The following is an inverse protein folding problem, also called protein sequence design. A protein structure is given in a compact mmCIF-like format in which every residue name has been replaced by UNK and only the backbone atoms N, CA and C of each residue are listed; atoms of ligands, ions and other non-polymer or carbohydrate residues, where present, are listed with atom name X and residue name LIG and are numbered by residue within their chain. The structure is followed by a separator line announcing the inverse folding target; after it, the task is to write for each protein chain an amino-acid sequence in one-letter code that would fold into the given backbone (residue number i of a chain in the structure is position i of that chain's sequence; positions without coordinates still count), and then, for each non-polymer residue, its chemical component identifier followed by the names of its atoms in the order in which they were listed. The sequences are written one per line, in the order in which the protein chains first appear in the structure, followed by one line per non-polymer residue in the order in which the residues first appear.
data_IF_077538898247
#
_entry.id   IF_077538898247
#
_cell.length_a   1.000
_cell.length_b   1.000
_cell.length_c   1.000
_cell.angle_alpha   90.00
_cell.angle_beta   90.00
_cell.angle_gamma   90.00
#
_symmetry.space_group_name_H-M   'P 1'
#
loop_
_entity.id
_entity.type
_entity.pdbx_description
1 polymer ?
#
# COMPACT_ATOMS: atom_id res chain seq x y z
N UNK A 1 31.95 1.97 5.96
CA UNK A 1 31.67 3.46 6.35
C UNK A 1 30.13 2.81 6.16
N UNK A 2 28.68 3.07 6.72
CA UNK A 2 27.44 2.46 7.12
C UNK A 2 26.39 3.38 6.13
N UNK A 3 26.16 2.27 5.60
CA UNK A 3 24.75 2.49 4.06
C UNK A 3 23.55 2.39 4.73
N UNK A 4 23.58 3.72 5.64
CA UNK A 4 22.18 3.75 6.37
C UNK A 4 21.02 4.42 6.14
N UNK A 5 21.28 4.90 5.25
CA UNK A 5 20.25 5.92 4.94
C UNK A 5 19.31 5.94 4.00
N UNK A 6 19.85 6.05 2.49
CA UNK A 6 19.43 5.83 1.45
C UNK A 6 18.32 4.64 1.34
N UNK A 7 18.50 3.42 2.08
CA UNK A 7 17.81 2.21 2.32
C UNK A 7 16.55 2.89 2.79
N UNK A 8 16.11 3.66 3.85
CA UNK A 8 15.57 3.98 4.72
C UNK A 8 13.65 4.83 4.03
N UNK A 9 13.96 5.26 3.37
CA UNK A 9 12.67 6.14 2.95
C UNK A 9 11.89 4.83 2.01
N UNK A 10 12.66 3.79 0.83
CA UNK A 10 11.83 3.18 0.38
C UNK A 10 11.49 1.76 1.69
N UNK A 11 13.04 1.80 2.07
CA UNK A 11 13.47 0.57 2.81
C UNK A 11 12.53 0.50 4.22
N UNK A 12 11.60 1.65 4.91
CA UNK A 12 10.59 1.66 6.02
C UNK A 12 9.42 0.80 5.62
N UNK A 13 9.63 0.46 3.69
CA UNK A 13 8.74 -1.03 3.51
C UNK A 13 9.30 -1.72 3.47
N UNK A 14 10.66 -2.00 3.18
CA UNK A 14 11.59 -3.41 2.25
C UNK A 14 12.57 -3.71 3.72
N UNK A 15 13.76 -3.12 3.97
CA UNK A 15 14.82 -2.88 4.66
C UNK A 15 14.76 -3.71 6.30
N UNK A 16 13.37 -3.45 7.10
CA UNK A 16 13.46 -3.97 8.37
C UNK A 16 13.12 -4.80 8.87
N UNK A 17 12.48 -5.84 7.81
CA UNK A 17 12.10 -7.69 8.03
C UNK A 17 13.67 -8.34 7.58
N UNK A 18 14.61 -7.96 7.06
CA UNK A 18 15.61 -8.62 6.75
C UNK A 18 16.98 -8.81 7.95
N UNK A 19 17.24 -7.82 9.29
CA UNK A 19 17.98 -8.26 10.27
C UNK A 19 17.18 -8.88 11.50
N UNK A 20 15.68 -9.44 11.47
CA UNK A 20 15.14 -10.71 12.60
C UNK A 20 15.25 -11.91 12.10
N UNK A 21 15.44 -12.64 10.82
CA UNK A 21 15.65 -13.55 10.35
C UNK A 21 16.48 -14.39 10.63
N UNK A 22 17.36 -14.04 10.82
CA UNK A 22 18.88 -14.86 11.65
C UNK A 22 18.59 -15.37 12.98
N UNK A 23 17.86 -14.37 13.72
CA UNK A 23 17.85 -14.64 15.43
C UNK A 23 16.26 -15.90 16.33
N UNK A 24 15.83 -16.29 15.14
CA UNK A 24 14.09 -16.84 15.62
C UNK A 24 13.98 -18.29 15.40
N UNK A 25 15.92 -19.12 14.97
CA UNK A 25 15.49 -20.47 14.69
C UNK A 25 16.48 -21.65 15.41
N UNK A 26 16.40 -20.91 16.50
CA UNK A 26 16.80 -21.85 17.81
C UNK A 26 16.14 -22.31 18.89
N UNK A 27 15.17 -22.80 19.48
CA UNK A 27 14.64 -23.02 20.61
C UNK A 27 12.73 -23.67 20.27
N UNK A 28 12.16 -24.27 20.21
CA UNK A 28 11.54 -25.62 20.85
C UNK A 28 11.38 -26.75 20.28
N UNK A 29 11.93 -27.75 20.58
CA UNK A 29 11.61 -29.35 20.52
C UNK A 29 10.60 -29.58 21.84
N UNK A 30 9.49 -30.10 21.40
CA UNK A 30 8.49 -30.70 22.30
C UNK A 30 7.65 -31.43 21.74
N UNK A 31 8.15 -32.61 22.25
CA UNK A 31 6.76 -33.70 21.78
C UNK A 31 5.60 -34.17 22.50
N UNK A 32 4.74 -35.09 21.56
CA UNK A 32 2.99 -35.10 22.17
C UNK A 32 2.87 -36.26 22.81
N UNK A 33 2.31 -36.33 23.84
CA UNK A 33 1.85 -37.34 24.86
C UNK A 33 0.38 -37.96 24.86
N UNK A 34 -0.45 -39.36 24.04
CA UNK A 34 -0.41 -40.01 24.97
C UNK A 34 -2.34 -39.62 24.96
N UNK A 35 -3.51 -40.42 23.99
CA UNK A 35 -4.38 -41.28 24.47
C UNK A 35 -5.38 -41.35 25.38
N UNK A 36 -6.52 -40.99 25.79
CA UNK A 36 -7.56 -41.75 26.41
C UNK A 36 -8.88 -41.77 25.59
N UNK A 37 -8.98 -43.13 25.08
CA UNK A 37 -10.58 -43.24 24.45
C UNK A 37 -11.60 -43.48 25.96
N UNK A 38 -12.46 -42.67 25.31
CA UNK A 38 -13.32 -43.18 26.23
C UNK A 38 -14.90 -43.36 25.07
N UNK A 39 -15.48 -44.33 24.98
CA UNK A 39 -16.93 -44.78 23.90
C UNK A 39 -17.90 -44.04 24.69
N UNK A 40 -18.64 -42.94 24.17
CA UNK A 40 -20.50 -43.35 24.35
C UNK A 40 -20.68 -42.92 23.66
N UNK A 41 -21.77 -44.39 23.20
CA UNK A 41 -22.61 -44.53 21.92
C UNK A 41 -23.84 -43.52 22.21
N UNK A 42 -24.01 -42.48 21.79
CA UNK A 42 -25.48 -41.67 21.64
C UNK A 42 -26.10 -42.37 20.18
N UNK A 43 -26.92 -42.58 20.53
CA UNK A 43 -28.01 -42.69 19.42
C UNK A 43 -29.02 -41.55 19.31
N UNK A 44 -28.38 -40.53 18.24
CA UNK A 44 -29.31 -39.51 18.32
C UNK A 44 -30.37 -39.68 17.02
N UNK A 45 -31.47 -39.40 17.34
CA UNK A 45 -32.61 -39.55 16.69
C UNK A 45 -32.71 -38.20 16.02
N UNK A 46 -32.48 -38.03 14.42
CA UNK A 46 -32.62 -36.65 13.78
C UNK A 46 -33.74 -36.30 13.65
N UNK A 47 -33.86 -35.27 14.44
CA UNK A 47 -35.42 -34.44 14.22
C UNK A 47 -34.34 -33.85 12.92
N UNK A 48 -35.15 -33.80 11.36
CA UNK A 48 -35.42 -32.71 10.21
C UNK A 48 -36.22 -31.51 10.83
N UNK A 49 -35.13 -30.59 11.53
CA UNK A 49 -35.74 -29.26 11.94
C UNK A 49 -35.20 -28.59 10.41
N UNK A 50 -35.72 -27.47 9.97
CA UNK A 50 -36.08 -26.99 8.61
C UNK A 50 -34.75 -25.85 9.01
N UNK A 51 -33.82 -25.88 8.48
CA UNK A 51 -32.62 -25.66 8.55
C UNK A 51 -32.81 -23.61 7.70
N UNK A 52 -33.17 -22.75 8.35
CA UNK A 52 -33.80 -21.88 7.86
C UNK A 52 -32.35 -21.63 6.61
N UNK A 53 -32.47 -21.19 5.59
CA UNK A 53 -31.64 -20.87 4.72
C UNK A 53 -31.28 -19.11 5.16
N UNK A 54 -30.11 -19.07 5.78
CA UNK A 54 -29.97 -17.40 5.85
C UNK A 54 -29.71 -16.87 4.99
N UNK A 55 -30.30 -16.49 4.07
CA UNK A 55 -30.14 -15.35 2.65
C UNK A 55 -29.04 -14.54 3.48
N UNK A 56 -28.34 -14.66 2.23
CA UNK A 56 -27.14 -13.31 2.09
C UNK A 56 -27.97 -11.54 2.66
N UNK A 57 -27.84 -11.33 4.10
CA UNK A 57 -27.93 -10.18 4.92
C UNK A 57 -28.15 -9.44 3.50
N UNK A 58 -29.48 -8.37 3.46
CA UNK A 58 -30.07 -7.56 2.36
C UNK A 58 -28.48 -6.14 3.02
N UNK A 59 -28.17 -6.28 4.23
CA UNK A 59 -26.89 -5.29 4.43
C UNK A 59 -25.31 -5.01 3.62
N UNK A 60 -25.51 -6.85 3.37
CA UNK A 60 -24.32 -6.70 2.72
C UNK A 60 -24.74 -6.68 1.29
N UNK A 61 -25.60 -7.20 0.78
CA UNK A 61 -25.50 -6.58 -0.39
C UNK A 61 -25.78 -5.30 -0.63
N UNK A 62 -26.39 -4.41 0.06
CA UNK A 62 -26.21 -2.69 -0.09
C UNK A 62 -25.19 -2.54 -0.07
N UNK A 63 -23.98 -3.00 1.06
CA UNK A 63 -22.70 -2.47 1.40
C UNK A 63 -22.14 -2.84 0.04
N UNK A 64 -22.07 -3.88 -0.81
CA UNK A 64 -21.04 -4.25 -1.97
C UNK A 64 -21.68 -3.15 -2.80
N UNK A 65 -23.07 -2.94 -3.12
CA UNK A 65 -23.56 -1.99 -4.02
C UNK A 65 -22.94 -0.61 -4.02
N UNK A 66 -22.71 0.02 -3.00
CA UNK A 66 -21.91 0.75 -2.37
C UNK A 66 -21.04 0.96 -2.69
N UNK A 67 -19.71 -0.22 -2.98
CA UNK A 67 -18.97 -0.17 -3.01
C UNK A 67 -18.68 -0.02 -4.57
N UNK A 68 -19.41 -0.63 -5.12
CA UNK A 68 -19.21 -0.73 -6.44
C UNK A 68 -19.29 0.30 -6.82
N UNK A 69 -20.42 1.29 -6.48
CA UNK A 69 -20.06 3.06 -7.24
C UNK A 69 -19.50 3.57 -6.78
N UNK A 70 -19.11 3.61 -5.60
CA UNK A 70 -17.18 4.16 -5.44
C UNK A 70 -16.43 4.04 -5.81
N UNK A 71 -15.99 2.66 -6.31
CA UNK A 71 -15.00 2.22 -7.28
C UNK A 71 -15.38 2.97 -9.07
N UNK A 72 -16.59 2.75 -9.40
CA UNK A 72 -16.82 3.48 -11.08
C UNK A 72 -16.83 4.80 -10.34
N UNK A 73 -17.22 5.60 -9.62
CA UNK A 73 -16.91 7.19 -9.50
C UNK A 73 -15.29 7.42 -9.32
N UNK A 74 -14.50 6.63 -8.60
CA UNK A 74 -13.12 6.94 -8.18
C UNK A 74 -12.86 6.47 -9.71
N UNK A 75 -12.55 5.34 -10.20
CA UNK A 75 -12.24 5.34 -11.65
C UNK A 75 -12.19 6.28 -12.68
N UNK A 76 -14.14 6.25 -12.59
CA UNK A 76 -14.32 7.61 -13.44
C UNK A 76 -13.47 9.03 -13.81
N UNK A 77 -12.88 9.69 -12.09
CA UNK A 77 -12.59 10.62 -11.62
C UNK A 77 -11.01 10.51 -12.05
N UNK A 78 -10.21 9.43 -12.01
CA UNK A 78 -8.78 9.25 -12.65
C UNK A 78 -8.65 9.26 -13.88
N UNK A 79 -9.37 8.80 -14.19
CA UNK A 79 -10.12 8.54 -16.09
C UNK A 79 -9.49 10.16 -16.75
N UNK A 80 -10.52 10.85 -16.23
CA UNK A 80 -10.51 12.56 -16.54
C UNK A 80 -9.47 13.38 -16.66
N UNK A 81 -8.41 12.66 -15.48
CA UNK A 81 -7.35 13.38 -14.76
C UNK A 81 -6.27 13.25 -15.93
N UNK A 82 -5.51 14.70 -16.29
CA UNK A 82 -4.36 14.48 -16.91
C UNK A 82 -2.95 14.64 -16.16
N UNK A 83 -3.41 15.60 -14.84
CA UNK A 83 -2.10 15.85 -14.01
C UNK A 83 -3.24 16.02 -12.79
N UNK A 84 -2.50 15.58 -11.73
CA UNK A 84 -2.91 15.97 -9.87
C UNK A 84 -1.75 16.30 -9.06
N UNK A 85 -1.85 17.26 -7.79
CA UNK A 85 -0.83 17.64 -7.22
C UNK A 85 -1.55 17.54 -5.89
N UNK A 86 -0.99 17.10 -4.56
CA UNK A 86 -1.54 17.21 -3.78
C UNK A 86 -0.62 17.22 -2.05
N UNK A 87 -1.07 17.82 -1.64
CA UNK A 87 -0.26 17.43 0.12
C UNK A 87 -0.25 15.87 0.65
N UNK A 88 0.72 15.60 1.27
CA UNK A 88 -0.07 14.39 1.87
C UNK A 88 1.27 14.33 3.06
N UNK A 89 0.47 13.01 4.58
CA UNK A 89 1.17 13.53 4.91
C UNK A 89 1.18 11.53 5.59
N UNK A 90 1.97 11.08 5.52
CA UNK A 90 2.29 9.71 5.69
C UNK A 90 2.92 9.37 7.48
N UNK A 91 2.03 8.22 7.83
CA UNK A 91 2.31 7.50 9.03
C UNK A 91 2.28 6.08 8.80
N UNK A 92 4.11 5.63 9.00
CA UNK A 92 4.29 4.32 9.30
C UNK A 92 4.04 3.74 10.92
N UNK A 93 3.71 2.88 11.09
CA UNK A 93 3.66 2.06 12.46
C UNK A 93 4.15 1.19 11.88
N UNK A 94 5.58 0.97 13.16
CA UNK A 94 5.90 -0.72 12.56
C UNK A 94 5.59 -1.95 13.79
N UNK A 95 5.67 -2.59 13.30
CA UNK A 95 5.63 -4.06 14.32
C UNK A 95 6.65 -3.95 15.64
N UNK A 96 5.89 -3.94 16.86
CA UNK A 96 7.03 -3.69 17.63
C UNK A 96 7.55 -2.47 17.89
N UNK A 97 7.24 -1.25 17.51
CA UNK A 97 7.37 -0.39 17.66
C UNK A 97 6.48 1.19 18.92
N UNK A 98 6.86 1.35 19.80
CA UNK A 98 5.44 2.00 20.22
C UNK A 98 5.13 3.47 19.95
N UNK A 99 6.14 4.43 19.15
CA UNK A 99 5.94 5.14 18.28
C UNK A 99 5.84 5.11 16.58
N UNK A 100 4.93 5.45 15.77
CA UNK A 100 5.11 5.46 14.65
C UNK A 100 5.99 6.83 14.11
N UNK A 101 6.13 6.49 13.18
CA UNK A 101 7.07 7.76 12.37
C UNK A 101 6.19 8.21 11.30
N UNK A 102 5.90 9.64 11.01
CA UNK A 102 5.32 10.98 10.13
C UNK A 102 6.34 11.48 9.46
N UNK A 103 6.09 11.38 8.24
CA UNK A 103 6.67 12.35 6.97
C UNK A 103 5.52 12.94 6.69
N UNK A 104 5.79 14.20 5.81
CA UNK A 104 4.83 15.00 5.44
C UNK A 104 5.63 15.47 3.64
N UNK A 105 4.37 16.03 2.51
CA UNK A 105 5.35 16.85 1.70
C UNK A 105 4.68 17.02 0.36
N UNK A 106 4.38 17.34 -0.69
CA UNK A 106 3.84 16.93 -1.80
C UNK A 106 3.93 15.81 -3.18
N UNK A 107 2.76 15.47 -3.40
CA UNK A 107 2.92 14.50 -4.38
C UNK A 107 2.18 15.30 -5.84
N UNK A 108 3.09 15.05 -7.08
CA UNK A 108 2.88 15.18 -7.90
C UNK A 108 2.45 14.23 -9.06
N UNK A 109 1.38 14.14 -9.87
CA UNK A 109 1.02 13.33 -11.01
C UNK A 109 1.25 13.72 -12.14
N UNK A 110 1.58 13.08 -13.62
CA UNK A 110 0.92 13.30 -14.75
C UNK A 110 1.15 12.20 -15.58
N UNK A 111 0.05 12.09 -16.39
CA UNK A 111 -0.02 11.33 -17.20
C UNK A 111 0.59 11.32 -18.63
N UNK A 112 1.00 10.47 -19.39
CA UNK A 112 0.94 8.96 -18.68
C UNK A 112 2.49 8.97 -18.22
N UNK A 113 2.58 7.75 -17.10
CA UNK A 113 3.67 7.36 -16.11
C UNK A 113 4.45 8.66 -14.96
N UNK A 114 4.35 9.46 -15.48
CA UNK A 114 5.21 11.11 -14.45
C UNK A 114 5.26 10.77 -12.73
N UNK A 115 5.47 10.82 -12.85
CA UNK A 115 5.31 10.99 -10.66
C UNK A 115 6.26 11.64 -10.25
N UNK A 116 6.60 12.61 -9.32
CA UNK A 116 7.59 13.23 -8.76
C UNK A 116 6.83 13.42 -7.04
N UNK A 117 7.82 12.33 -5.79
CA UNK A 117 6.93 12.43 -4.92
C UNK A 117 7.96 13.01 -3.51
N UNK A 118 7.88 14.57 -3.04
CA UNK A 118 8.79 15.34 -2.67
C UNK A 118 8.47 15.00 -1.01
N UNK A 119 9.10 14.42 -0.26
CA UNK A 119 9.47 14.41 1.05
C UNK A 119 10.24 15.84 1.49
N UNK A 120 9.48 16.57 2.21
CA UNK A 120 9.51 18.17 3.43
C UNK A 120 10.52 18.17 4.26
N UNK A 121 9.49 16.93 5.21
CA UNK A 121 9.62 16.68 6.75
C UNK A 121 9.53 15.10 7.42
N UNK A 122 10.24 14.69 7.90
CA UNK A 122 11.40 15.54 8.88
C UNK A 122 12.79 15.50 7.98
N UNK A 123 12.85 15.05 6.60
CA UNK A 123 14.22 14.83 5.83
C UNK A 123 13.20 15.44 4.18
N UNK A 124 14.58 15.94 3.74
CA UNK A 124 14.22 16.27 2.51
C UNK A 124 14.77 14.85 1.47
N UNK A 125 13.63 14.64 0.54
CA UNK A 125 13.66 13.69 -0.42
C UNK A 125 13.31 13.38 -1.36
N UNK A 126 13.83 13.48 -2.57
CA UNK A 126 12.83 14.12 -4.08
C UNK A 126 12.80 12.47 -5.08
N UNK A 127 11.64 11.78 -5.39
CA UNK A 127 11.29 10.73 -5.78
C UNK A 127 10.83 10.83 -7.01
N UNK A 128 11.28 10.44 -8.12
CA UNK A 128 10.90 11.13 -9.81
C UNK A 128 10.91 9.75 -10.05
N UNK A 129 9.68 9.29 -10.86
CA UNK A 129 9.42 7.94 -11.59
C UNK A 129 9.01 8.07 -12.88
N UNK A 130 9.45 7.87 -13.63
CA UNK A 130 8.74 8.34 -15.48
C UNK A 130 8.75 6.41 -16.02
N UNK A 131 7.74 6.29 -15.96
CA UNK A 131 7.49 5.10 -15.92
C UNK A 131 7.89 3.86 -15.28
N UNK A 132 8.87 3.08 -15.69
CA UNK A 132 9.56 2.00 -14.91
C UNK A 132 10.54 2.79 -14.63
N UNK A 133 11.52 3.67 -14.87
CA UNK A 133 12.60 4.37 -14.34
C UNK A 133 12.43 5.23 -13.31
N UNK A 134 13.32 5.19 -12.27
CA UNK A 134 13.02 5.67 -10.57
C UNK A 134 14.40 5.96 -10.59
N UNK A 135 14.03 7.63 -9.46
CA UNK A 135 15.43 8.43 -9.31
C UNK A 135 15.20 8.73 -8.06
N UNK A 136 15.79 8.11 -6.85
CA UNK A 136 16.03 8.74 -5.45
C UNK A 136 16.50 9.68 -5.47
N UNK A 137 16.19 10.97 -5.04
CA UNK A 137 17.59 12.33 -4.73
C UNK A 137 17.40 12.26 -3.41
N UNK A 138 18.39 12.12 -2.36
CA UNK A 138 19.00 12.96 -1.13
C UNK A 138 19.70 13.94 -1.24
N UNK A 139 19.12 14.93 -0.91
CA UNK A 139 20.33 16.21 -0.92
C UNK A 139 21.41 15.86 0.14
N UNK A 140 20.93 15.59 1.45
CA UNK A 140 21.67 15.56 2.48
C UNK A 140 22.85 15.10 2.49
N UNK A 141 22.53 13.64 1.62
CA UNK A 141 24.25 12.69 1.44
C UNK A 141 24.77 13.39 0.05
N UNK A 142 24.18 13.90 -0.56
CA UNK A 142 24.13 14.54 -1.82
C UNK A 142 24.39 13.18 -3.33
N UNK A 143 23.61 12.49 -3.17
CA UNK A 143 23.19 11.24 -3.59
C UNK A 143 22.04 11.06 -4.25
N UNK A 144 22.39 10.12 -5.56
CA UNK A 144 21.08 9.68 -6.13
C UNK A 144 21.17 8.43 -6.55
N UNK A 145 19.68 7.52 -6.14
CA UNK A 145 20.03 5.91 -6.22
C UNK A 145 18.70 6.45 -7.73
N UNK A 146 19.69 6.05 -8.55
CA UNK A 146 18.84 4.82 -10.05
C UNK A 146 18.54 3.60 -9.92
N UNK A 147 17.17 3.54 -10.70
CA UNK A 147 17.29 1.97 -10.84
C UNK A 147 15.70 1.90 -11.61
N UNK A 148 15.02 0.44 -11.62
CA UNK A 148 13.92 0.32 -11.72
C UNK A 148 12.51 0.22 -10.45
N UNK A 149 11.38 1.19 -10.50
CA UNK A 149 9.97 0.67 -10.16
C UNK A 149 10.14 -0.02 -9.68
N UNK A 150 10.28 -1.45 -10.52
CA UNK A 150 9.69 -2.92 -10.54
C UNK A 150 10.69 -3.36 -9.69
N UNK A 151 12.20 -3.19 -9.57
CA UNK A 151 12.87 -3.48 -8.43
C UNK A 151 13.22 -2.66 -7.57
N UNK A 152 12.81 -1.63 -6.84
CA UNK A 152 13.27 -1.12 -5.60
C UNK A 152 12.01 -0.61 -4.98
N UNK A 153 11.02 -0.67 -5.68
CA UNK A 153 9.35 -0.59 -4.74
C UNK A 153 8.79 -2.26 -4.05
N UNK A 154 8.92 -2.02 -2.70
CA UNK A 154 8.20 -3.58 -1.77
C UNK A 154 7.04 -3.16 -2.36
N UNK A 155 6.33 -2.54 -2.25
CA UNK A 155 5.03 -2.36 -3.10
C UNK A 155 4.84 -1.13 -3.67
N UNK A 156 4.22 -1.30 -5.30
CA UNK A 156 3.73 -0.16 -5.77
C UNK A 156 2.74 0.19 -6.22
N UNK A 157 1.57 -0.06 -5.15
CA UNK A 157 0.61 0.33 -4.87
C UNK A 157 0.16 1.39 -5.19
N UNK A 158 0.39 2.13 -3.69
CA UNK A 158 0.19 3.45 -3.65
C UNK A 158 0.53 4.02 -4.62
N UNK A 159 1.42 3.75 -5.58
CA UNK A 159 1.74 4.95 -6.79
C UNK A 159 1.17 4.33 -7.83
N UNK A 160 0.68 3.16 -8.08
CA UNK A 160 -0.27 2.47 -8.97
C UNK A 160 -1.54 3.09 -9.26
N UNK A 161 -2.19 3.23 -7.86
CA UNK A 161 -3.43 3.97 -7.38
C UNK A 161 -3.32 5.34 -7.31
N UNK A 162 -2.52 6.18 -7.39
CA UNK A 162 -2.58 7.57 -7.56
C UNK A 162 -2.49 7.85 -8.93
N UNK A 163 -2.10 7.02 -10.03
CA UNK A 163 -1.92 6.94 -11.42
C UNK A 163 -2.93 7.16 -11.99
N UNK A 164 -3.79 6.46 -11.47
CA UNK A 164 -4.97 6.31 -11.69
C UNK A 164 -4.86 4.63 -12.77
N UNK A 165 -4.11 3.76 -12.49
CA UNK A 165 -4.09 2.58 -12.76
C UNK A 165 -5.37 1.89 -12.89
N UNK A 166 -6.07 2.37 -13.90
CA UNK A 166 -7.48 2.14 -13.89
C UNK A 166 -7.86 0.93 -13.62
N UNK A 167 -7.32 -0.30 -13.17
CA UNK A 167 -8.35 -1.59 -13.50
C UNK A 167 -8.10 -2.13 -11.88
N UNK A 168 -8.56 -1.83 -10.49
CA UNK A 168 -8.47 -1.62 -9.33
C UNK A 168 -8.86 -3.21 -9.61
N UNK A 169 -10.24 -3.62 -10.00
CA UNK A 169 -10.62 -4.76 -9.83
C UNK A 169 -9.96 -5.85 -10.86
N UNK A 170 -8.76 -5.85 -11.58
CA UNK A 170 -7.91 -6.53 -11.95
C UNK A 170 -6.81 -6.98 -10.86
N UNK A 171 -6.75 -6.42 -10.28
CA UNK A 171 -5.44 -6.71 -9.54
C UNK A 171 -5.85 -7.08 -8.03
N UNK A 172 -7.25 -6.47 -7.58
CA UNK A 172 -7.41 -6.50 -6.09
C UNK A 172 -9.34 -7.43 -6.24
N UNK A 173 -9.40 -8.30 -5.37
CA UNK A 173 -10.68 -8.68 -4.86
C UNK A 173 -11.10 -7.14 -4.11
N UNK A 174 -12.59 -6.14 -4.58
CA UNK A 174 -12.66 -5.23 -3.51
C UNK A 174 -13.83 -5.93 -2.76
N UNK A 175 -14.28 -5.13 -1.24
CA UNK A 175 -14.68 -5.38 -0.67
C UNK A 175 -15.15 -4.48 0.48
N UNK A 176 -16.38 -4.36 1.14
CA UNK A 176 -16.69 -3.24 2.16
C UNK A 176 -16.00 -3.59 3.65
N UNK A 177 -15.37 -2.26 3.70
CA UNK A 177 -14.35 -2.45 4.79
C UNK A 177 -15.51 -3.27 6.49
N UNK A 178 -14.52 -3.99 6.93
CA UNK A 178 -15.35 -4.23 7.77
C UNK A 178 -16.07 -3.10 9.33
N UNK A 179 -16.85 -3.53 10.01
CA UNK A 179 -17.06 -2.20 10.93
C UNK A 179 -17.58 -1.37 10.43
N UNK A 180 -17.24 -0.37 11.33
CA UNK A 180 -18.14 1.12 10.58
C UNK A 180 -17.78 1.68 9.43
N UNK A 181 -17.03 0.65 8.92
CA UNK A 181 -16.55 0.92 7.55
C UNK A 181 -16.95 1.91 6.63
N UNK A 182 -17.05 3.02 7.50
CA UNK A 182 -17.10 4.58 6.50
C UNK A 182 -16.16 5.72 6.98
N UNK A 183 -15.91 6.24 5.73
CA UNK A 183 -14.67 7.36 5.87
C UNK A 183 -15.78 8.70 6.11
N UNK A 184 -14.88 9.95 6.02
CA UNK A 184 -15.59 11.44 5.98
C UNK A 184 -16.82 11.53 4.73
N UNK A 185 -17.74 12.24 5.41
CA UNK A 185 -18.77 11.93 4.66
C UNK A 185 -19.61 11.04 4.10
N UNK A 186 -19.70 10.30 5.34
CA UNK A 186 -20.58 9.02 5.32
C UNK A 186 -19.93 8.09 4.23
N UNK A 187 -18.87 8.22 3.14
CA UNK A 187 -18.65 7.04 2.15
C UNK A 187 -17.80 5.83 2.44
N UNK A 188 -18.42 4.97 2.20
CA UNK A 188 -17.68 3.76 2.86
C UNK A 188 -16.43 3.24 1.79
N UNK A 189 -15.48 3.37 2.30
CA UNK A 189 -14.01 2.54 2.95
C UNK A 189 -14.50 1.48 1.96
N UNK A 190 -13.13 1.25 1.15
CA UNK A 190 -12.85 0.05 0.23
C UNK A 190 -11.72 -0.90 0.80
N UNK A 191 -11.90 -1.86 0.75
CA UNK A 191 -11.21 -3.16 1.42
C UNK A 191 -10.21 -4.10 0.14
N UNK A 192 -9.45 -3.57 -0.38
CA UNK A 192 -8.27 -4.05 -1.47
C UNK A 192 -8.02 -5.56 -1.60
N UNK A 193 -7.63 -6.35 -1.62
CA UNK A 193 -7.28 -7.60 -1.37
C UNK A 193 -6.78 -8.10 -2.27
N UNK A 194 -5.21 -8.43 -2.50
CA UNK A 194 -4.64 -8.90 -3.86
C UNK A 194 -4.61 -10.17 -4.34
N UNK A 195 -5.55 -10.15 -5.58
CA UNK A 195 -5.66 -11.44 -6.49
C UNK A 195 -4.37 -12.43 -6.62
N UNK A 196 -3.34 -11.87 -6.49
CA UNK A 196 -2.29 -12.88 -7.02
C UNK A 196 -1.44 -12.88 -5.81
N UNK A 197 -0.99 -13.61 -5.30
CA UNK A 197 0.21 -13.70 -3.94
C UNK A 197 1.32 -14.04 -4.89
N UNK A 198 1.86 -14.26 -5.95
CA UNK A 198 3.22 -14.50 -6.42
C UNK A 198 3.55 -12.85 -6.86
N UNK A 199 4.96 -12.68 -6.45
CA UNK A 199 5.66 -11.63 -6.56
C UNK A 199 5.88 -10.99 -5.21
N UNK A 200 6.36 -9.77 -5.03
CA UNK A 200 6.80 -9.13 -4.09
C UNK A 200 5.77 -8.77 -3.75
N UNK A 201 4.88 -7.91 -3.95
CA UNK A 201 3.71 -7.11 -3.59
C UNK A 201 2.48 -7.94 -2.83
N UNK A 202 2.48 -9.12 -3.82
CA UNK A 202 1.36 -10.62 -3.69
C UNK A 202 2.22 -11.08 -2.43
N UNK A 203 3.36 -10.86 -2.02
CA UNK A 203 3.75 -11.71 -0.68
C UNK A 203 3.94 -10.77 0.37
N UNK A 204 4.54 -9.40 0.38
CA UNK A 204 4.42 -8.59 1.84
C UNK A 204 2.79 -7.62 1.67
N UNK A 205 1.77 -7.67 0.94
CA UNK A 205 0.66 -7.16 1.11
C UNK A 205 -0.09 -7.88 1.57
N UNK A 206 -0.73 -7.75 2.65
CA UNK A 206 -2.11 -7.74 3.39
C UNK A 206 -3.27 -7.92 2.57
N UNK A 207 -3.35 -6.20 2.81
CA UNK A 207 -4.68 -5.56 2.16
C UNK A 207 -4.58 -4.14 2.64
N UNK A 208 -5.06 -3.26 1.10
CA UNK A 208 -5.17 -1.81 1.36
C UNK A 208 -6.35 -1.68 1.29
N UNK A 209 -6.57 -0.43 2.91
CA UNK A 209 -7.70 0.40 2.82
C UNK A 209 -7.11 1.68 2.19
N UNK A 210 -8.73 1.91 0.79
CA UNK A 210 -8.61 3.08 0.69
C UNK A 210 -9.83 4.44 1.20
N UNK A 211 -10.00 5.35 1.41
CA UNK A 211 -10.56 6.62 1.73
C UNK A 211 -10.74 7.43 0.40
N UNK A 212 -12.06 7.66 0.25
CA UNK A 212 -12.04 8.83 -0.95
C UNK A 212 -12.83 10.25 -0.39
N UNK A 213 -12.66 11.28 -1.21
CA UNK A 213 -13.10 12.44 -0.84
C UNK A 213 -14.90 12.81 -1.27
N UNK A 214 -15.58 12.69 -0.46
CA UNK A 214 -16.80 12.98 -0.78
C UNK A 214 -16.70 14.14 -1.86
N UNK A 215 -17.89 13.57 -2.80
CA UNK A 215 -18.13 14.60 -4.14
C UNK A 215 -17.19 14.70 -5.12
N UNK A 216 -15.62 14.31 -4.75
CA UNK A 216 -14.51 14.81 -6.34
C UNK A 216 -14.61 13.12 -6.13
N UNK A 217 -14.22 12.22 -5.29
CA UNK A 217 -13.80 10.84 -5.56
C UNK A 217 -12.54 11.22 -5.57
N UNK A 218 -11.50 11.81 -5.41
CA UNK A 218 -9.81 11.65 -5.40
C UNK A 218 -9.38 10.78 -4.16
N UNK A 219 -8.76 10.10 -4.18
CA UNK A 219 -8.04 9.35 -2.77
C UNK A 219 -7.97 10.20 -1.69
N UNK A 220 -8.30 10.03 -0.63
CA UNK A 220 -8.15 10.93 0.88
C UNK A 220 -7.06 9.93 1.37
N UNK A 221 -7.10 8.86 1.67
CA UNK A 221 -6.04 8.14 2.25
C UNK A 221 -6.15 6.89 1.86
N UNK A 222 -4.70 5.88 1.62
CA UNK A 222 -4.41 5.09 1.05
C UNK A 222 -3.53 4.50 2.53
N UNK A 223 -4.36 3.26 3.10
CA UNK A 223 -3.76 2.65 4.30
C UNK A 223 -3.17 1.09 3.57
N UNK A 224 -1.57 0.35 3.63
CA UNK A 224 -1.03 -0.59 3.54
C UNK A 224 -1.06 -1.00 4.68
N UNK A 225 -1.59 -2.47 4.55
CA UNK A 225 -1.24 -3.56 5.67
C UNK A 225 -0.37 -4.44 5.32
N UNK A 226 0.73 -4.37 6.13
CA UNK A 226 1.92 -5.65 5.64
C UNK A 226 1.63 -6.73 5.83
N UNK A 227 1.92 -8.18 5.76
CA UNK A 227 2.25 -9.33 6.10
C UNK A 227 2.99 -9.26 7.91
N UNK A 228 4.02 -8.23 7.66
CA UNK A 228 4.63 -8.16 8.50
C UNK A 228 4.49 -7.50 10.08
N UNK A 229 2.58 -7.05 9.92
CA UNK A 229 2.37 -6.50 10.80
C UNK A 229 2.25 -5.08 10.67
N UNK A 230 3.69 -4.50 9.34
CA UNK A 230 3.57 -2.80 9.76
C UNK A 230 2.58 -2.44 9.14
N UNK A 231 2.15 -1.28 9.02
CA UNK A 231 1.18 -0.07 8.40
C UNK A 231 1.55 1.02 8.67
N UNK A 232 1.46 1.52 6.91
CA UNK A 232 1.50 2.81 6.12
C UNK A 232 -0.05 3.07 5.99
N UNK A 233 0.22 4.54 6.20
CA UNK A 233 -1.15 5.07 5.87
C UNK A 233 -0.48 6.58 5.14
N UNK A 234 -0.91 7.22 4.09
CA UNK A 234 -0.68 8.21 3.16
C UNK A 234 -2.06 8.90 3.45
N UNK A 235 -2.34 10.30 4.07
CA UNK A 235 -3.10 11.02 3.80
C UNK A 235 -2.86 12.04 3.02
N UNK A 236 -3.86 12.56 2.12
CA UNK A 236 -3.87 13.18 1.00
C UNK A 236 -4.99 14.75 1.22
N UNK A 237 -4.31 15.94 1.20
CA UNK A 237 -5.34 17.45 1.43
C UNK A 237 -4.67 17.69 0.14
N UNK A 238 -6.29 18.88 0.21
CA UNK A 238 -5.65 19.73 -1.05
C UNK A 238 -5.75 19.50 -2.34
N UNK A 239 -6.16 18.41 -3.10
CA UNK A 239 -5.86 17.79 -3.74
C UNK A 239 -6.35 19.04 -5.55
N UNK A 240 -5.86 19.07 -6.19
CA UNK A 240 -5.77 19.83 -7.31
C UNK A 240 -5.69 18.86 -8.46
N UNK A 241 -6.61 18.98 -9.82
CA UNK A 241 -6.33 18.32 -11.11
C UNK A 241 -6.54 18.84 -12.09
N UNK A 242 -5.45 18.71 -13.37
CA UNK A 242 -5.31 19.57 -14.48
C UNK A 242 -5.43 20.74 -14.61
N UNK A 243 -4.18 20.95 -13.87
CA UNK A 243 -3.82 22.07 -13.44
C UNK A 243 -2.60 22.28 -14.77
N UNK A 244 -2.13 21.71 -15.48
CA UNK A 244 -1.40 21.78 -16.64
C UNK A 244 -0.17 21.61 -16.24
N UNK A 245 0.29 20.89 -15.24
CA UNK A 245 1.79 20.93 -14.58
C UNK A 245 2.99 20.59 -15.76
N UNK A 246 3.93 21.25 -15.61
CA UNK A 246 4.89 21.42 -16.82
C UNK A 246 5.74 20.10 -16.76
N UNK A 247 6.53 20.22 -17.47
CA UNK A 247 7.06 18.39 -17.65
C UNK A 247 8.40 18.69 -16.73
N UNK A 248 8.81 20.05 -17.04
CA UNK A 248 10.02 20.09 -15.56
C UNK A 248 9.93 20.06 -14.81
N UNK A 249 8.63 19.80 -13.77
CA UNK A 249 8.72 19.45 -12.67
C UNK A 249 9.10 18.19 -12.06
N UNK A 250 9.10 17.22 -13.46
CA UNK A 250 9.16 15.78 -13.26
C UNK A 250 10.19 15.26 -13.78
N UNK A 251 11.58 16.54 -14.00
CA UNK A 251 12.54 16.06 -14.77
C UNK A 251 14.02 16.58 -13.55
N UNK A 252 14.61 15.64 -13.29
CA UNK A 252 15.72 15.73 -11.82
C UNK A 252 17.07 16.55 -12.32
N UNK A 253 16.70 17.69 -11.80
CA UNK A 253 18.25 18.40 -11.96
C UNK A 253 19.37 18.15 -10.97
N UNK A 254 20.21 17.73 -11.41
CA UNK A 254 21.06 17.58 -9.86
C UNK A 254 22.46 18.10 -10.12
N UNK A 255 22.75 18.65 -8.91
CA UNK A 255 24.24 19.39 -9.21
C UNK A 255 25.33 18.65 -9.75
N UNK A 256 26.45 19.31 -9.52
CA UNK A 256 27.38 18.71 -10.34
C UNK A 256 28.43 17.66 -9.06
N UNK A 257 27.87 18.09 -8.29
CA UNK A 257 28.33 17.28 -6.84
C UNK A 257 27.54 16.25 -6.78
N UNK A 258 26.77 15.72 -7.02
CA UNK A 258 26.02 14.41 -6.70
C UNK A 258 26.36 13.09 -6.90
N UNK A 259 26.09 12.37 -6.35
CA UNK A 259 27.08 10.58 -6.51
C UNK A 259 25.67 10.16 -7.51
N UNK A 260 25.73 9.48 -8.05
CA UNK A 260 24.98 8.67 -8.86
C UNK A 260 25.01 6.99 -8.36
N UNK A 261 24.21 6.70 -7.66
CA UNK A 261 24.66 5.25 -7.21
C UNK A 261 23.63 4.51 -7.98
N UNK A 262 23.56 3.70 -8.46
CA UNK A 262 23.17 2.29 -8.97
C UNK A 262 22.06 1.29 -8.14
N UNK A 263 20.98 1.23 -8.14
CA UNK A 263 20.32 0.16 -7.54
C UNK A 263 21.12 -1.12 -7.39
N UNK A 264 20.56 -1.75 -6.28
CA UNK A 264 21.59 -3.03 -6.64
C UNK A 264 19.98 -4.03 -7.33
N UNK A 265 20.74 -4.71 -8.39
CA UNK A 265 19.48 -5.60 -9.02
C UNK A 265 19.10 -6.63 -7.42
N UNK A 266 17.99 -7.02 -7.04
CA UNK A 266 17.68 -7.94 -6.04
C UNK A 266 17.88 -9.32 -7.04
N UNK A 267 18.49 -9.73 -6.83
CA UNK A 267 18.60 -11.49 -7.65
C UNK A 267 18.05 -12.52 -6.94
N UNK A 268 16.46 -12.84 -7.57
CA UNK A 268 15.85 -13.99 -6.90
C UNK A 268 16.68 -14.72 -6.65
N UNK A 269 16.65 -15.70 -5.34
CA UNK A 269 17.60 -17.01 -5.30
C UNK A 269 17.01 -17.80 -6.20
N UNK A 270 17.78 -18.48 -6.94
CA UNK A 270 17.01 -19.85 -7.63
C UNK A 270 17.05 -21.29 -6.64
#
# INVERSE_FOLDING_TARGET
MRWNGVAEAFSVLAHRARSWWTRAVESTSATPSALVRVGLTFVCTWILLPVPFLGADESDEKALGEVREVVKQLQARYEKTKDLQADFTQKTTIEGFERPITSSGKVYIKKPGRLRWNYLDPSVEDIYVNRDDIKVYVPEHKQVLVGKLTQMAASKAPLELLQGAAKLEESFDIEPTPGKGRGVGGIRLLTLLPKSREGETGRSLQRIVLEVFPKTYFIRMISLYEVSGNVASFEFSSPQSNMGLGDSLFDLKLPDDVEVVKAPVLSTPQ
#
